data_IF_870125456831
#
_entry.id   IF_870125456831
#
_cell.length_a   1.000
_cell.length_b   1.000
_cell.length_c   1.000
_cell.angle_alpha   90.00
_cell.angle_beta   90.00
_cell.angle_gamma   90.00
#
_symmetry.space_group_name_H-M   'P 1'
#
loop_
_entity.id
_entity.type
_entity.pdbx_description
1 polymer ?
#
# COMPACT_ATOMS: atom_id res chain seq x y z
N UNK A 1 -27.21 28.13 3.65
CA UNK A 1 -27.41 26.75 4.60
C UNK A 1 -27.25 26.78 6.08
N UNK A 2 -27.46 26.29 6.57
CA UNK A 2 -26.90 26.32 8.26
C UNK A 2 -26.23 24.66 8.49
N UNK A 3 -25.03 24.95 8.94
CA UNK A 3 -24.71 23.22 9.91
C UNK A 3 -24.25 23.54 11.21
N UNK A 4 -24.58 22.80 12.10
CA UNK A 4 -24.74 22.63 13.77
C UNK A 4 -25.17 24.11 13.93
N UNK A 5 -26.17 24.64 13.62
CA UNK A 5 -26.92 25.59 13.90
C UNK A 5 -26.11 27.43 13.57
N UNK A 6 -25.32 27.21 12.78
CA UNK A 6 -24.41 28.51 12.36
C UNK A 6 -24.22 28.57 10.70
N UNK A 7 -24.34 29.81 10.22
CA UNK A 7 -25.26 30.33 9.44
C UNK A 7 -23.73 29.55 8.09
N UNK A 8 -23.68 29.26 6.90
CA UNK A 8 -22.52 28.27 6.18
C UNK A 8 -23.07 28.70 4.69
N UNK A 9 -21.70 29.46 4.29
CA UNK A 9 -22.01 29.52 2.58
C UNK A 9 -21.34 28.13 2.04
N UNK A 10 -21.17 27.50 0.89
CA UNK A 10 -20.66 26.61 0.33
C UNK A 10 -20.52 27.16 -1.00
N UNK A 11 -18.65 26.72 -1.30
CA UNK A 11 -18.57 27.02 -2.86
C UNK A 11 -18.01 25.49 -3.29
N UNK A 12 -18.22 25.48 -3.96
CA UNK A 12 -18.29 23.74 -4.68
C UNK A 12 -17.30 23.92 -6.36
N UNK A 13 -16.06 23.12 -6.15
CA UNK A 13 -15.01 23.09 -7.24
C UNK A 13 -15.24 22.12 -7.23
N UNK A 14 -14.92 21.44 -8.89
CA UNK A 14 -14.51 20.01 -9.31
C UNK A 14 -13.21 19.89 -9.64
N UNK A 15 -12.39 18.96 -8.95
CA UNK A 15 -10.48 19.03 -9.53
C UNK A 15 -10.97 17.81 -10.90
N UNK A 16 -10.28 18.22 -11.76
CA UNK A 16 -10.04 16.91 -12.85
C UNK A 16 -8.51 17.21 -13.35
N UNK A 17 -8.03 16.01 -13.65
CA UNK A 17 -6.55 15.85 -14.40
C UNK A 17 -5.51 16.36 -13.02
N UNK A 18 -5.84 16.19 -11.67
CA UNK A 18 -4.99 16.71 -10.44
C UNK A 18 -5.74 16.00 -9.29
N UNK A 19 -4.28 15.87 -8.97
CA UNK A 19 -4.50 14.96 -7.30
C UNK A 19 -5.30 16.40 -6.01
N UNK A 20 -6.35 15.41 -5.14
CA UNK A 20 -6.87 16.79 -4.93
C UNK A 20 -6.43 17.29 -3.41
N UNK A 21 -5.01 16.19 -3.20
CA UNK A 21 -4.44 16.80 -1.82
C UNK A 21 -4.05 18.33 -1.95
N UNK A 22 -3.05 17.99 -3.08
CA UNK A 22 -2.15 18.90 -3.44
C UNK A 22 -3.15 20.15 -4.08
N UNK A 23 -3.76 19.77 -4.77
CA UNK A 23 -5.36 20.95 -5.15
C UNK A 23 -6.09 21.70 -3.72
N UNK A 24 -5.93 20.78 -2.54
CA UNK A 24 -6.25 21.26 -1.62
C UNK A 24 -5.18 22.20 -0.10
N UNK A 25 -4.27 21.87 -0.98
CA UNK A 25 -2.85 22.25 0.20
C UNK A 25 -2.62 23.45 -0.58
N UNK A 26 -2.38 23.72 -1.66
CA UNK A 26 -1.84 25.15 -3.07
C UNK A 26 -3.76 25.87 -2.03
N UNK A 27 -5.31 25.50 -2.20
CA UNK A 27 -6.07 25.95 -2.15
C UNK A 27 -6.09 26.89 -0.27
N UNK A 28 -5.40 26.03 0.54
CA UNK A 28 -5.46 26.54 1.78
C UNK A 28 -4.08 27.56 1.92
N UNK A 29 -2.93 27.82 0.97
CA UNK A 29 -2.13 28.43 0.90
C UNK A 29 -2.80 30.02 0.53
N UNK A 30 -3.20 29.72 -0.80
CA UNK A 30 -3.26 31.02 -1.34
C UNK A 30 -4.76 31.87 -0.50
N UNK A 31 -5.56 30.80 0.06
CA UNK A 31 -6.36 31.52 0.70
C UNK A 31 -6.21 32.11 2.14
N UNK A 32 -5.80 31.19 2.84
CA UNK A 32 -5.02 32.33 4.25
C UNK A 32 -3.86 32.77 3.82
N UNK A 33 -3.40 33.40 2.29
CA UNK A 33 -2.57 34.38 2.22
C UNK A 33 -3.09 35.76 1.47
N UNK A 34 -4.32 35.27 1.43
CA UNK A 34 -4.56 36.28 0.24
C UNK A 34 -6.08 36.78 0.70
N UNK A 35 -6.81 35.77 1.63
CA UNK A 35 -8.20 35.96 1.91
C UNK A 35 -8.26 36.94 3.60
N UNK A 36 -8.46 37.66 3.63
CA UNK A 36 -8.35 38.20 5.42
C UNK A 36 -10.02 38.39 5.34
N UNK A 37 -10.19 36.96 6.53
CA UNK A 37 -11.44 37.21 7.29
C UNK A 37 -12.25 37.94 8.63
N UNK A 38 -13.25 38.24 8.12
CA UNK A 38 -13.93 39.34 9.16
C UNK A 38 -13.97 38.38 10.79
N UNK A 39 -13.79 38.77 11.89
CA UNK A 39 -14.12 38.12 12.93
C UNK A 39 -15.16 37.36 13.30
N UNK A 40 -14.96 35.80 13.69
CA UNK A 40 -16.05 35.15 13.57
C UNK A 40 -16.19 34.47 12.45
N UNK A 41 -15.92 34.84 11.96
CA UNK A 41 -15.77 33.78 10.42
C UNK A 41 -14.27 32.79 10.40
N UNK A 42 -14.77 31.73 9.72
CA UNK A 42 -14.01 30.56 9.42
C UNK A 42 -13.88 29.95 8.32
N UNK A 43 -13.06 29.28 7.89
CA UNK A 43 -13.27 28.23 6.53
C UNK A 43 -12.70 26.64 6.91
N UNK A 44 -13.85 26.01 6.52
CA UNK A 44 -13.77 25.06 6.52
C UNK A 44 -13.59 24.22 5.45
N UNK A 45 -12.61 23.13 5.01
CA UNK A 45 -12.28 22.11 3.77
C UNK A 45 -13.18 21.14 4.16
N UNK A 46 -14.02 20.87 3.35
CA UNK A 46 -14.85 19.34 4.02
C UNK A 46 -15.19 18.86 2.56
N UNK A 47 -16.31 17.64 2.37
CA UNK A 47 -16.02 16.83 0.75
C UNK A 47 -15.84 15.44 0.98
N UNK A 48 -14.97 15.40 -0.56
CA UNK A 48 -14.53 14.11 -0.72
C UNK A 48 -13.17 14.15 0.36
N UNK A 49 -12.70 15.57 0.22
CA UNK A 49 -11.10 15.51 0.91
C UNK A 49 -10.79 15.69 2.30
N UNK A 50 -12.14 15.67 2.83
CA UNK A 50 -12.52 15.43 4.00
C UNK A 50 -12.58 13.77 4.43
N UNK A 51 -13.06 12.63 3.62
CA UNK A 51 -12.62 11.58 3.33
C UNK A 51 -11.98 10.99 3.07
N UNK A 52 -10.87 11.55 2.47
CA UNK A 52 -9.38 11.01 1.38
C UNK A 52 -8.78 11.29 3.16
N UNK A 53 -8.31 12.86 4.01
CA UNK A 53 -7.84 12.49 5.07
C UNK A 53 -8.35 11.94 6.24
N UNK A 54 -9.29 11.79 6.70
CA UNK A 54 -9.92 10.66 7.95
C UNK A 54 -9.58 9.19 7.29
N UNK A 55 -9.52 8.91 5.93
CA UNK A 55 -9.56 7.45 5.76
C UNK A 55 -7.24 7.55 5.65
N UNK A 56 -6.65 8.74 5.15
CA UNK A 56 -5.56 8.44 5.56
C UNK A 56 -4.43 8.36 6.90
N UNK A 57 -5.18 8.93 7.70
CA UNK A 57 -5.07 8.93 8.85
C UNK A 57 -5.06 7.88 9.71
N UNK A 58 -6.64 6.59 9.47
CA UNK A 58 -7.09 5.79 9.75
C UNK A 58 -5.63 4.66 9.02
N UNK A 59 -5.22 4.79 7.83
CA UNK A 59 -3.94 4.01 6.94
C UNK A 59 -3.27 4.24 7.82
N UNK A 60 -2.56 5.54 8.29
CA UNK A 60 -1.08 5.58 8.86
C UNK A 60 -1.23 4.42 10.62
N UNK A 61 -2.30 4.47 10.84
CA UNK A 61 -2.33 3.63 12.02
C UNK A 61 -2.57 2.36 11.86
N UNK A 62 -3.31 1.87 10.45
CA UNK A 62 -3.60 0.56 10.64
C UNK A 62 -2.13 -0.30 9.79
N UNK A 63 -2.11 0.62 8.58
CA UNK A 63 -0.15 0.01 8.55
C UNK A 63 0.06 -0.93 9.32
N UNK A 64 0.79 0.07 10.26
CA UNK A 64 1.92 -0.23 11.13
C UNK A 64 1.16 -1.60 12.23
N UNK A 65 -0.01 -1.69 12.34
CA UNK A 65 -0.71 -2.25 12.99
C UNK A 65 -0.50 -3.65 12.43
N UNK A 66 -0.72 -3.85 11.33
CA UNK A 66 -0.82 -5.25 10.97
C UNK A 66 0.79 -5.50 10.37
N UNK A 67 1.66 -4.57 10.34
CA UNK A 67 3.08 -4.54 9.98
C UNK A 67 3.64 -5.56 10.97
N UNK A 68 2.69 -4.54 12.19
CA UNK A 68 3.52 -5.45 13.52
C UNK A 68 2.91 -7.08 13.68
N UNK A 69 1.28 -7.32 13.51
CA UNK A 69 0.86 -8.21 13.39
C UNK A 69 1.79 -9.60 12.24
N UNK A 70 1.96 -9.37 11.50
CA UNK A 70 2.84 -10.33 10.55
C UNK A 70 4.04 -10.16 11.10
N UNK A 71 4.98 -9.39 11.55
CA UNK A 71 6.13 -9.62 12.62
C UNK A 71 6.27 -10.38 13.49
N UNK A 72 5.09 -10.04 14.09
CA UNK A 72 4.84 -11.26 15.86
C UNK A 72 4.08 -12.59 14.79
N UNK A 73 3.22 -12.91 14.30
CA UNK A 73 3.38 -14.30 13.19
C UNK A 73 4.09 -15.10 12.93
N UNK A 74 4.81 -14.06 12.31
CA UNK A 74 6.39 -14.93 11.90
C UNK A 74 7.28 -15.03 13.06
N UNK A 75 7.42 -14.48 13.94
CA UNK A 75 8.17 -14.64 15.35
C UNK A 75 7.51 -16.09 15.89
N UNK A 76 6.42 -16.10 15.79
CA UNK A 76 5.76 -17.14 16.71
C UNK A 76 5.79 -18.74 15.31
N UNK A 77 5.73 -18.39 14.02
CA UNK A 77 6.12 -19.21 13.05
C UNK A 77 7.62 -20.06 13.25
N UNK A 78 8.53 -19.43 13.17
CA UNK A 78 9.86 -19.81 13.14
C UNK A 78 10.29 -20.05 14.41
N UNK A 79 9.85 -19.32 15.78
CA UNK A 79 10.72 -19.19 17.02
C UNK A 79 12.10 -18.42 17.22
N UNK A 80 12.26 -17.74 16.27
CA UNK A 80 13.42 -16.84 15.77
C UNK A 80 13.36 -15.81 15.09
N UNK A 81 13.85 -14.32 15.77
CA UNK A 81 13.37 -13.48 15.67
C UNK A 81 14.49 -12.55 14.33
N UNK A 82 15.30 -13.63 13.94
CA UNK A 82 16.55 -13.42 13.05
C UNK A 82 15.52 -13.88 11.60
N UNK A 83 15.06 -15.57 11.86
CA UNK A 83 14.46 -15.91 10.39
C UNK A 83 13.13 -14.54 10.08
N UNK A 84 12.46 -14.38 11.15
CA UNK A 84 11.75 -13.30 10.81
C UNK A 84 12.23 -11.71 10.61
N UNK A 85 13.11 -11.58 10.84
CA UNK A 85 13.32 -10.37 10.37
C UNK A 85 13.77 -10.42 8.68
N UNK A 86 14.76 -11.59 8.50
CA UNK A 86 15.12 -11.98 7.26
C UNK A 86 14.17 -11.50 6.18
N UNK A 87 12.91 -12.34 6.65
CA UNK A 87 11.32 -12.76 5.76
C UNK A 87 10.87 -11.22 5.59
N UNK A 88 11.06 -10.52 7.01
CA UNK A 88 10.45 -9.14 6.98
C UNK A 88 11.09 -7.94 6.09
N UNK A 89 12.44 -8.18 5.79
CA UNK A 89 13.18 -7.85 5.12
C UNK A 89 12.54 -7.67 3.22
N UNK A 90 11.96 -8.61 3.05
CA UNK A 90 11.42 -8.32 1.85
C UNK A 90 10.20 -7.88 1.93
N UNK A 91 9.21 -7.08 2.85
CA UNK A 91 8.19 -6.16 2.67
C UNK A 91 8.55 -4.80 2.07
N UNK A 92 9.78 -4.16 3.06
CA UNK A 92 10.22 -3.07 2.31
C UNK A 92 10.43 -2.77 0.95
N UNK A 93 11.35 -4.38 0.13
CA UNK A 93 11.36 -4.26 -1.06
C UNK A 93 10.20 -4.71 -1.93
N UNK A 94 9.28 -5.37 -1.43
CA UNK A 94 7.48 -5.06 -1.96
C UNK A 94 7.09 -4.04 -2.41
N UNK A 95 7.56 -3.46 -1.31
CA UNK A 95 6.92 -1.76 -1.24
C UNK A 95 7.03 -0.74 -1.88
N UNK A 96 8.85 -1.06 -2.06
CA UNK A 96 9.41 -0.44 -3.31
C UNK A 96 9.20 -0.22 -4.72
N UNK A 97 8.49 -1.62 -5.21
CA UNK A 97 8.51 -2.23 -6.61
C UNK A 97 6.77 -1.48 -6.74
N UNK A 98 6.04 -1.51 -6.23
CA UNK A 98 4.69 -1.13 -6.16
C UNK A 98 4.26 0.15 -5.99
N UNK A 99 4.99 0.73 -5.04
CA UNK A 99 5.53 2.75 -5.09
C UNK A 99 6.08 2.72 -6.79
N UNK A 100 7.26 2.05 -7.28
CA UNK A 100 7.56 2.27 -8.75
C UNK A 100 6.62 2.41 -9.92
N UNK A 101 6.03 1.41 -9.65
CA UNK A 101 5.35 0.64 -10.57
C UNK A 101 3.66 1.68 -10.39
N UNK A 102 3.41 2.70 -9.47
CA UNK A 102 2.55 3.34 -9.65
C UNK A 102 3.09 4.85 -10.39
N UNK A 103 3.97 5.20 -9.48
CA UNK A 103 4.74 6.14 -10.46
C UNK A 103 5.12 6.55 -12.01
N UNK A 104 5.61 4.93 -12.43
CA UNK A 104 5.75 4.93 -13.84
C UNK A 104 4.57 4.91 -14.68
N UNK A 105 3.26 4.76 -13.70
CA UNK A 105 2.21 4.56 -14.68
C UNK A 105 0.96 6.52 -14.60
N UNK A 106 1.91 7.25 -13.93
CA UNK A 106 1.65 8.32 -13.40
C UNK A 106 0.30 8.22 -12.64
N UNK A 107 -0.46 7.26 -11.82
CA UNK A 107 -1.39 6.82 -10.70
C UNK A 107 -1.02 7.33 -9.23
N UNK A 108 -1.75 8.70 -8.93
CA UNK A 108 -1.45 9.03 -7.73
C UNK A 108 -1.67 7.98 -6.36
N UNK A 109 -1.23 7.61 -5.58
CA UNK A 109 -1.58 7.04 -4.26
C UNK A 109 -3.11 7.40 -3.73
N UNK A 110 -3.49 6.39 -3.85
CA UNK A 110 -4.99 6.22 -2.98
C UNK A 110 -5.36 5.32 -2.07
N UNK A 111 -6.27 5.11 -1.60
CA UNK A 111 -6.56 4.05 -0.29
C UNK A 111 -6.63 3.50 -0.83
N UNK A 112 -7.38 2.91 -2.39
CA UNK A 112 -7.20 1.49 -3.39
C UNK A 112 -5.62 1.11 -3.17
N UNK A 113 -4.57 1.89 -3.46
CA UNK A 113 -3.30 1.63 -3.92
C UNK A 113 -2.89 0.74 -2.02
N UNK A 114 -3.37 1.70 -1.20
CA UNK A 114 -2.80 1.20 0.04
C UNK A 114 -3.24 -0.34 0.60
N UNK A 115 -4.51 -0.70 0.41
CA UNK A 115 -5.23 -1.78 0.74
C UNK A 115 -4.25 -2.77 -0.38
N UNK A 116 -3.78 -2.43 -1.37
CA UNK A 116 -3.11 -3.10 -2.42
C UNK A 116 -1.45 -3.17 -2.01
N UNK A 117 -0.91 -2.38 -1.19
CA UNK A 117 0.55 -2.28 -0.37
C UNK A 117 0.05 -3.31 1.06
N UNK A 118 -1.06 -3.65 1.54
CA UNK A 118 -1.29 -4.15 2.27
C UNK A 118 -0.40 -5.62 1.95
N UNK A 119 -1.64 -6.01 0.83
CA UNK A 119 -1.71 -7.06 -0.06
C UNK A 119 -0.58 -7.78 -0.16
N UNK A 120 0.27 -6.95 -0.96
CA UNK A 120 1.80 -6.92 -1.13
C UNK A 120 2.12 -7.82 -0.58
N UNK A 121 2.48 -6.50 0.88
CA UNK A 121 3.23 -6.88 2.03
C UNK A 121 3.17 -8.65 2.75
N UNK A 122 1.78 -9.46 2.75
CA UNK A 122 1.79 -10.63 2.62
C UNK A 122 1.52 -11.32 1.57
N UNK A 123 2.07 -11.25 0.92
CA UNK A 123 1.91 -11.89 -0.49
C UNK A 123 3.77 -12.48 -0.50
N UNK A 124 4.88 -10.87 -0.57
CA UNK A 124 6.44 -10.26 -0.04
C UNK A 124 6.41 -11.94 0.98
N UNK A 125 6.03 -11.99 2.57
CA UNK A 125 6.02 -12.62 3.24
C UNK A 125 5.53 -13.86 3.21
N UNK A 126 4.72 -14.48 2.70
CA UNK A 126 4.13 -15.44 2.23
C UNK A 126 5.40 -16.67 1.76
N UNK A 127 6.11 -15.82 0.44
CA UNK A 127 7.03 -16.56 -0.32
C UNK A 127 8.51 -16.04 0.42
N UNK A 128 8.67 -15.35 1.52
CA UNK A 128 10.11 -15.33 1.86
C UNK A 128 9.58 -17.05 3.31
N UNK A 129 8.27 -16.65 4.10
CA UNK A 129 7.90 -17.34 4.80
C UNK A 129 8.03 -18.99 4.40
N UNK A 130 7.57 -19.23 2.88
CA UNK A 130 7.99 -20.59 1.74
C UNK A 130 9.66 -20.55 1.96
N UNK A 131 10.39 -19.96 1.53
CA UNK A 131 11.51 -20.38 1.19
C UNK A 131 12.41 -20.25 2.43
N UNK A 132 12.25 -19.78 3.84
CA UNK A 132 12.92 -19.84 4.67
C UNK A 132 12.92 -21.09 5.38
N UNK A 133 11.33 -21.68 5.88
CA UNK A 133 11.11 -22.65 5.85
C UNK A 133 11.55 -23.76 5.39
N UNK A 134 11.77 -24.01 4.18
CA UNK A 134 12.60 -24.69 3.35
C UNK A 134 13.67 -25.41 3.54
N UNK A 135 14.48 -23.89 3.80
CA UNK A 135 15.95 -24.06 3.77
C UNK A 135 16.41 -24.58 5.31
N UNK A 136 15.57 -24.10 6.35
CA UNK A 136 15.62 -24.81 8.11
C UNK A 136 15.18 -26.12 7.42
N UNK A 137 14.70 -26.92 6.87
CA UNK A 137 14.33 -27.88 6.94
C UNK A 137 15.46 -28.42 5.93
N UNK A 138 15.98 -28.25 5.18
CA UNK A 138 17.14 -29.12 4.76
C UNK A 138 18.55 -28.88 5.76
N UNK A 139 18.45 -27.64 6.59
CA UNK A 139 19.38 -27.53 7.49
C UNK A 139 19.31 -28.36 8.74
N UNK A 140 17.90 -28.94 9.53
CA UNK A 140 17.16 -30.30 10.16
C UNK A 140 17.64 -31.57 9.59
N UNK A 141 17.85 -31.59 7.95
CA UNK A 141 18.33 -32.64 7.07
C UNK A 141 19.68 -32.87 7.78
N UNK A 142 20.57 -32.03 8.10
CA UNK A 142 21.76 -31.85 8.10
C UNK A 142 22.56 -31.21 6.93
N UNK A 143 22.29 -30.58 6.09
CA UNK A 143 22.41 -29.95 4.84
C UNK A 143 23.75 -29.20 5.35
N UNK A 144 24.88 -28.66 5.07
CA UNK A 144 25.33 -27.52 5.53
C UNK A 144 24.88 -26.36 4.63
N UNK A 145 24.92 -24.85 5.64
CA UNK A 145 24.21 -23.77 5.27
C UNK A 145 23.98 -23.15 3.83
N UNK A 146 25.35 -23.41 3.54
CA UNK A 146 25.46 -23.01 1.85
C UNK A 146 24.95 -23.78 0.94
N UNK A 147 24.65 -25.12 0.74
CA UNK A 147 24.04 -26.39 0.08
C UNK A 147 22.66 -25.86 0.26
N UNK A 148 22.49 -25.82 1.46
CA UNK A 148 20.86 -25.53 1.73
C UNK A 148 20.12 -24.41 1.04
N UNK A 149 20.77 -23.38 1.08
CA UNK A 149 20.74 -22.30 0.43
C UNK A 149 20.40 -22.09 -0.62
N UNK A 150 21.50 -22.65 -1.78
CA UNK A 150 21.17 -22.72 -3.27
C UNK A 150 20.75 -24.21 -3.54
N UNK A 151 20.45 -25.08 -2.62
CA UNK A 151 19.47 -26.00 -3.36
C UNK A 151 17.41 -25.52 -2.55
N UNK A 152 17.53 -25.16 -1.90
CA UNK A 152 16.51 -24.52 -1.57
C UNK A 152 15.99 -23.19 -2.19
N UNK A 153 17.11 -22.34 -2.68
CA UNK A 153 16.46 -20.91 -3.65
C UNK A 153 16.09 -22.17 -5.45
N UNK A 154 16.86 -22.71 -6.06
CA UNK A 154 16.68 -23.90 -6.96
C UNK A 154 15.43 -24.55 -7.07
N UNK A 155 15.01 -25.59 -5.93
CA UNK A 155 13.78 -26.09 -5.77
C UNK A 155 13.16 -24.80 -5.84
N UNK A 156 12.81 -24.04 -5.56
CA UNK A 156 12.13 -23.19 -4.91
C UNK A 156 11.79 -21.78 -6.27
N UNK A 157 12.54 -21.95 -7.04
CA UNK A 157 12.53 -20.74 -8.31
C UNK A 157 11.29 -21.19 -9.36
N UNK A 158 11.05 -22.49 -9.52
CA UNK A 158 9.93 -22.72 -10.12
C UNK A 158 8.11 -22.43 -9.94
N UNK A 159 8.01 -23.10 -8.17
CA UNK A 159 6.96 -22.43 -7.46
C UNK A 159 6.89 -20.64 -7.28
N UNK A 160 7.62 -20.25 -6.72
CA UNK A 160 7.77 -18.57 -6.77
C UNK A 160 7.65 -18.15 -7.88
N UNK A 161 8.32 -18.06 -9.44
CA UNK A 161 7.98 -17.71 -10.82
C UNK A 161 6.08 -18.36 -10.88
N UNK A 162 5.90 -19.65 -10.49
CA UNK A 162 4.38 -19.83 -10.80
C UNK A 162 3.62 -18.92 -10.24
N UNK A 163 4.32 -18.72 -8.95
CA UNK A 163 2.84 -17.56 -7.98
C UNK A 163 3.02 -16.46 -8.78
N UNK A 164 4.21 -15.98 -9.09
CA UNK A 164 3.97 -14.77 -9.29
C UNK A 164 3.60 -14.13 -10.45
N UNK A 165 3.52 -15.53 -11.83
CA UNK A 165 3.44 -15.04 -13.09
C UNK A 165 1.41 -15.30 -13.27
N UNK A 166 1.05 -15.89 -12.69
CA UNK A 166 -0.59 -16.22 -11.85
C UNK A 166 -0.82 -15.09 -11.80
N UNK A 167 -0.31 -14.52 -10.24
CA UNK A 167 -0.65 -12.92 -9.88
C UNK A 167 -0.74 -11.81 -10.67
N UNK A 168 0.42 -11.70 -11.44
CA UNK A 168 0.54 -11.05 -12.61
C UNK A 168 -0.41 -10.90 -13.51
N UNK A 169 -0.83 -12.18 -13.98
CA UNK A 169 -1.39 -12.47 -15.59
C UNK A 169 -2.83 -12.40 -15.08
N UNK A 170 -3.11 -12.48 -13.59
CA UNK A 170 -4.50 -12.16 -13.04
C UNK A 170 -4.86 -10.54 -12.69
N UNK A 171 -3.87 -10.02 -12.50
CA UNK A 171 -4.19 -8.75 -11.89
C UNK A 171 -3.95 -7.57 -13.41
N UNK A 172 -3.80 -8.12 -14.63
CA UNK A 172 -3.49 -7.40 -15.79
C UNK A 172 -4.62 -6.94 -16.44
N UNK A 173 -5.58 -7.45 -16.40
CA UNK A 173 -6.83 -7.18 -17.07
C UNK A 173 -7.12 -5.95 -16.34
N UNK A 174 -7.06 -6.53 -15.21
CA UNK A 174 -7.82 -4.92 -13.99
C UNK A 174 -6.97 -4.28 -13.89
N UNK A 175 -6.03 -4.15 -14.16
CA UNK A 175 -5.09 -3.08 -14.26
C UNK A 175 -4.59 -2.72 -15.84
N UNK A 176 -5.44 -2.74 -16.91
CA UNK A 176 -5.57 -2.17 -17.73
C UNK A 176 -6.71 -1.39 -18.15
N UNK A 177 -7.88 -2.07 -17.25
CA UNK A 177 -9.22 -1.60 -17.38
C UNK A 177 -9.68 -0.03 -17.36
N UNK A 178 -10.03 0.64 -18.33
CA UNK A 178 -11.12 2.14 -19.19
C UNK A 178 -12.12 2.39 -18.53
N UNK A 179 -13.08 0.76 -18.05
CA UNK A 179 -14.42 0.81 -17.70
C UNK A 179 -14.76 1.63 -16.23
N UNK A 180 -16.30 1.54 -15.57
CA UNK A 180 -16.81 2.11 -14.65
C UNK A 180 -15.79 1.14 -13.25
N UNK A 181 -15.58 1.74 -12.77
CA UNK A 181 -15.11 1.46 -11.89
C UNK A 181 -13.45 0.92 -11.63
N UNK A 182 -12.82 1.23 -12.45
CA UNK A 182 -11.08 1.44 -12.72
C UNK A 182 -10.40 2.26 -11.74
N UNK A 183 -11.35 3.36 -11.79
CA UNK A 183 -10.13 4.39 -10.57
C UNK A 183 -9.88 3.30 -9.11
N UNK A 184 -10.70 2.40 -8.95
CA UNK A 184 -11.09 1.69 -7.52
C UNK A 184 -9.36 0.44 -7.72
N UNK A 185 -9.68 0.00 -9.07
CA UNK A 185 -9.41 -1.85 -9.64
C UNK A 185 -7.95 -1.01 -10.48
N UNK A 186 -7.26 -0.09 -10.94
CA UNK A 186 -6.05 0.12 -11.28
C UNK A 186 -5.07 0.32 -10.55
N UNK A 187 -5.47 1.13 -9.35
CA UNK A 187 -4.43 1.53 -8.60
C UNK A 187 -3.67 0.41 -7.55
N UNK A 188 -4.99 -0.60 -7.18
CA UNK A 188 -4.32 -2.03 -6.22
C UNK A 188 -4.23 -2.94 -7.46
N UNK A 189 -4.67 -2.85 -9.01
CA UNK A 189 -3.55 -4.09 -9.07
C UNK A 189 -2.35 -3.78 -9.75
N UNK A 190 -2.49 -2.40 -9.91
CA UNK A 190 -0.50 -1.84 -10.42
C UNK A 190 0.15 -2.13 -9.35
N UNK A 191 -0.14 -2.08 -7.93
CA UNK A 191 0.31 -2.49 -7.06
C UNK A 191 1.17 -3.61 -6.54
N UNK A 192 0.23 -4.62 -6.94
CA UNK A 192 0.59 -6.20 -7.04
C UNK A 192 1.34 -6.71 -8.14
N UNK A 193 0.63 -6.23 -8.85
CA UNK A 193 2.27 -6.13 -10.15
C UNK A 193 3.46 -5.74 -10.30
N UNK A 194 3.54 -4.72 -9.69
CA UNK A 194 4.93 -4.01 -9.32
C UNK A 194 5.57 -4.55 -8.18
#
# INVERSE_FOLDING_TARGET
SRNNGKRRVVITANVRGRDLGSFVEELRERVGGQVELPEGYWIEYGGTFEQLISASRRLAVVVPVVLVMIFGLLFMAFGSGKDAAIVFSGVPLALTGGVLALWLRGIPLSISAGVGFIALSGLAVLNGLVMISFIRKLRDDGEPLHEAIVDGALTRLRPVLMTALVASLGFLPMALNVGTGAEVQRPLATVVIG
#
